data_IF_823311000638
#
_entry.id   IF_823311000638
#
_cell.length_a   1.000
_cell.length_b   1.000
_cell.length_c   1.000
_cell.angle_alpha   90.00
_cell.angle_beta   90.00
_cell.angle_gamma   90.00
#
_symmetry.space_group_name_H-M   'P 1'
#
loop_
_entity.id
_entity.type
_entity.pdbx_description
1 polymer ?
#
# COMPACT_ATOMS: atom_id res chain seq x y z
N UNK A 1 -22.72 2.55 11.45
CA UNK A 1 -23.43 2.36 10.05
C UNK A 1 -21.64 1.33 9.71
N UNK A 2 -21.57 0.24 9.48
CA UNK A 2 -20.30 -0.70 8.60
C UNK A 2 -20.02 0.16 7.84
N UNK A 3 -18.13 -0.63 7.76
CA UNK A 3 -17.61 0.11 6.78
C UNK A 3 -17.91 -0.75 5.57
N UNK A 4 -18.66 -1.43 4.92
CA UNK A 4 -19.49 -1.86 3.80
C UNK A 4 -20.67 -0.99 3.20
N UNK A 5 -21.70 -0.79 4.34
CA UNK A 5 -22.81 0.06 4.06
C UNK A 5 -21.65 1.36 3.71
N UNK A 6 -20.83 2.13 4.15
CA UNK A 6 -20.35 3.30 4.09
C UNK A 6 -20.05 3.09 2.39
N UNK A 7 -19.30 2.14 2.19
CA UNK A 7 -18.70 2.06 0.84
C UNK A 7 -19.87 1.96 -0.35
N UNK A 8 -20.96 1.42 0.10
CA UNK A 8 -22.40 0.68 -0.64
C UNK A 8 -22.73 2.30 -1.26
N UNK A 9 -23.09 3.16 -0.32
CA UNK A 9 -23.96 3.97 -0.23
C UNK A 9 -22.69 5.69 -1.13
N UNK A 10 -21.23 5.43 -0.90
CA UNK A 10 -20.91 6.14 -1.55
C UNK A 10 -20.84 5.47 -3.12
N UNK A 11 -20.50 4.46 -3.27
CA UNK A 11 -20.37 3.93 -5.14
C UNK A 11 -21.95 4.56 -5.63
N UNK A 12 -22.95 4.32 -4.85
CA UNK A 12 -23.79 4.49 -5.19
C UNK A 12 -23.69 6.21 -5.69
N UNK A 13 -23.46 7.23 -5.35
CA UNK A 13 -23.37 8.58 -5.28
C UNK A 13 -22.57 9.09 -6.55
N UNK A 14 -21.33 7.90 -7.19
CA UNK A 14 -20.49 7.86 -8.02
C UNK A 14 -21.25 8.20 -9.30
N UNK A 15 -21.05 8.78 -10.18
CA UNK A 15 -21.10 9.02 -11.38
C UNK A 15 -20.24 7.49 -12.17
N UNK A 16 -21.12 7.13 -13.62
CA UNK A 16 -19.90 6.05 -13.96
C UNK A 16 -19.37 6.76 -14.40
N UNK A 17 -18.91 7.85 -14.91
CA UNK A 17 -17.20 7.86 -15.53
C UNK A 17 -16.13 8.55 -14.14
N UNK A 18 -16.77 8.52 -13.21
CA UNK A 18 -16.07 8.59 -11.91
C UNK A 18 -15.75 7.30 -11.08
N UNK A 19 -16.40 5.86 -11.36
CA UNK A 19 -16.46 4.91 -11.09
C UNK A 19 -15.54 3.90 -12.19
N UNK A 20 -15.51 4.16 -13.30
CA UNK A 20 -14.31 4.14 -14.35
C UNK A 20 -13.12 4.52 -13.75
N UNK A 21 -12.34 5.95 -13.51
CA UNK A 21 -11.43 6.09 -12.53
C UNK A 21 -11.17 5.80 -11.75
N UNK A 22 -11.88 5.03 -10.68
CA UNK A 22 -11.42 4.61 -9.47
C UNK A 22 -11.03 3.16 -9.67
N UNK A 23 -10.94 2.68 -10.89
CA UNK A 23 -10.21 1.02 -11.55
C UNK A 23 -9.00 0.93 -11.35
N UNK A 24 -8.27 2.10 -11.40
CA UNK A 24 -7.05 2.01 -11.56
C UNK A 24 -6.31 2.02 -10.34
N UNK A 25 -5.05 1.71 -10.84
CA UNK A 25 -4.01 1.42 -9.44
C UNK A 25 -3.73 2.99 -9.15
N UNK A 26 -3.39 4.46 -10.10
CA UNK A 26 -3.66 5.64 -9.86
C UNK A 26 -5.27 5.64 -10.26
N UNK A 27 -5.90 5.94 -9.01
CA UNK A 27 -7.32 6.10 -9.11
C UNK A 27 -7.09 8.07 -8.89
N UNK A 28 -7.82 8.36 -9.74
CA UNK A 28 -8.14 9.78 -10.01
C UNK A 28 -8.83 10.81 -8.73
N UNK A 29 -8.81 11.84 -8.25
CA UNK A 29 -9.45 12.63 -7.20
C UNK A 29 -10.68 12.53 -7.89
N UNK A 30 -12.15 12.61 -6.47
CA UNK A 30 -13.67 12.98 -6.87
C UNK A 30 -13.57 14.35 -6.04
N UNK A 31 -13.18 15.32 -6.75
CA UNK A 31 -13.30 16.68 -5.94
C UNK A 31 -14.46 17.19 -5.40
N UNK A 32 -16.10 16.60 -5.84
CA UNK A 32 -17.30 16.64 -5.23
C UNK A 32 -17.42 16.04 -3.89
N UNK A 33 -16.74 15.51 -3.88
CA UNK A 33 -17.04 14.15 -2.42
C UNK A 33 -15.70 14.62 -1.70
N UNK A 34 -14.86 15.59 -2.28
CA UNK A 34 -13.60 15.70 -1.33
C UNK A 34 -12.68 14.58 -1.22
N UNK A 35 -12.54 14.19 -2.18
CA UNK A 35 -11.91 12.63 -2.11
C UNK A 35 -10.63 12.70 -2.90
N UNK A 36 -9.19 12.66 -1.95
CA UNK A 36 -8.26 12.98 -2.83
C UNK A 36 -7.72 11.87 -4.16
N UNK A 37 -6.70 11.56 -4.61
CA UNK A 37 -6.39 10.61 -5.75
C UNK A 37 -5.21 9.90 -4.64
N UNK A 38 -5.72 8.36 -5.25
CA UNK A 38 -5.26 7.27 -4.44
C UNK A 38 -4.34 6.36 -5.01
N UNK A 39 -3.42 6.12 -5.53
CA UNK A 39 -2.16 5.18 -5.60
C UNK A 39 -2.48 4.16 -4.47
N UNK A 40 -3.30 2.62 -4.97
CA UNK A 40 -3.31 1.63 -4.08
C UNK A 40 -2.48 0.60 -4.36
N UNK A 41 -1.60 0.61 -5.71
CA UNK A 41 -0.32 -0.16 -5.44
C UNK A 41 1.29 0.33 -4.35
N UNK A 42 1.53 -0.46 -3.90
CA UNK A 42 2.62 -0.07 -3.13
C UNK A 42 3.15 -1.52 -2.70
N UNK A 43 4.31 -1.45 -2.93
CA UNK A 43 5.02 -3.14 -2.91
C UNK A 43 6.20 -3.16 -1.80
N UNK A 44 5.43 -3.84 -0.77
CA UNK A 44 6.09 -4.86 0.25
C UNK A 44 6.70 -5.95 -0.05
N UNK A 45 7.59 -6.44 -0.35
CA UNK A 45 7.96 -8.09 -0.47
C UNK A 45 8.38 -8.45 0.33
N UNK A 46 10.26 -7.84 0.78
CA UNK A 46 11.18 -7.64 1.32
C UNK A 46 11.54 -6.20 2.42
N UNK A 47 10.44 -5.46 2.13
CA UNK A 47 10.66 -3.93 2.54
C UNK A 47 10.05 -3.31 1.45
N UNK A 48 10.03 -2.13 2.13
CA UNK A 48 9.27 -1.27 1.19
C UNK A 48 9.81 -0.61 0.23
N UNK A 49 9.89 -1.01 -0.83
CA UNK A 49 9.87 -0.61 -2.84
C UNK A 49 9.68 0.44 -2.83
N UNK A 50 10.74 1.02 -3.60
CA UNK A 50 10.82 1.93 -4.33
C UNK A 50 9.58 2.04 -5.93
N UNK A 51 9.45 0.73 -6.36
CA UNK A 51 8.64 0.33 -7.34
C UNK A 51 7.31 0.35 -7.33
N UNK A 52 6.67 2.06 -7.68
CA UNK A 52 5.42 2.34 -7.54
C UNK A 52 5.40 3.66 -7.05
N UNK A 53 4.22 4.27 -7.76
CA UNK A 53 3.94 5.62 -7.35
C UNK A 53 3.52 5.57 -5.94
N UNK A 54 3.19 4.64 -5.33
CA UNK A 54 2.94 4.55 -4.01
C UNK A 54 3.37 4.75 -2.64
N UNK A 55 4.50 5.28 -2.63
CA UNK A 55 5.47 5.34 -2.14
C UNK A 55 6.51 6.15 -2.12
N UNK A 56 7.03 7.17 -1.52
CA UNK A 56 8.08 8.22 -1.78
C UNK A 56 9.22 8.13 -0.54
N UNK A 57 10.22 8.57 -0.83
CA UNK A 57 11.30 9.14 -0.30
C UNK A 57 12.13 10.26 0.05
N UNK A 58 11.15 10.93 -1.02
CA UNK A 58 11.73 12.48 -0.91
C UNK A 58 11.17 13.37 0.32
N UNK A 59 11.27 13.26 1.38
CA UNK A 59 11.04 13.35 2.81
C UNK A 59 11.11 13.17 4.21
N UNK A 60 10.78 12.99 4.99
CA UNK A 60 11.67 12.79 6.55
C UNK A 60 12.31 11.41 6.76
N UNK A 61 11.29 10.51 5.92
CA UNK A 61 11.75 9.17 5.76
C UNK A 61 12.62 8.03 4.52
N UNK A 62 14.15 8.92 4.55
CA UNK A 62 14.68 8.64 3.23
C UNK A 62 14.74 7.44 2.64
N UNK A 63 15.06 5.52 4.09
CA UNK A 63 15.06 4.85 3.67
C UNK A 63 14.01 4.06 4.37
N UNK A 64 14.19 2.63 4.02
CA UNK A 64 13.47 1.61 4.71
C UNK A 64 14.43 0.40 4.62
N UNK A 65 14.25 -0.25 5.74
CA UNK A 65 14.53 -1.72 6.64
C UNK A 65 14.35 -2.76 5.03
N UNK A 66 15.74 -2.99 4.71
CA UNK A 66 15.62 -4.33 3.50
C UNK A 66 15.60 -5.26 4.50
N UNK A 67 14.60 -6.78 4.21
CA UNK A 67 14.69 -7.95 4.64
C UNK A 67 15.16 -9.18 3.42
N UNK A 68 16.10 -10.59 4.26
CA UNK A 68 15.97 -11.64 3.55
C UNK A 68 15.12 -11.72 2.22
N UNK A 69 15.41 -11.98 1.03
CA UNK A 69 14.35 -12.71 0.40
C UNK A 69 13.54 -13.88 0.98
N UNK A 70 12.49 -13.85 0.70
CA UNK A 70 11.19 -14.90 1.28
C UNK A 70 12.04 -16.56 1.32
N UNK A 71 12.73 -16.26 0.74
CA UNK A 71 13.34 -18.22 0.66
C UNK A 71 14.64 -18.20 1.40
N UNK A 72 15.09 -17.23 1.67
CA UNK A 72 16.10 -16.76 2.56
C UNK A 72 15.91 -16.94 4.01
N UNK A 73 14.48 -16.47 4.11
CA UNK A 73 13.88 -15.93 5.30
C UNK A 73 12.96 -17.78 5.97
N UNK A 74 13.22 -18.26 4.27
CA UNK A 74 12.19 -19.39 4.99
C UNK A 74 13.12 -20.77 5.57
N UNK A 75 14.49 -20.64 4.65
CA UNK A 75 15.33 -21.67 4.40
C UNK A 75 15.58 -21.43 6.16
N UNK A 76 15.68 -20.71 7.31
CA UNK A 76 15.83 -20.53 8.64
C UNK A 76 15.31 -21.36 9.56
N UNK A 77 14.07 -21.88 8.91
CA UNK A 77 13.33 -23.32 9.79
C UNK A 77 12.68 -22.64 10.90
N UNK A 78 12.37 -21.45 11.36
CA UNK A 78 11.88 -20.51 12.56
C UNK A 78 10.86 -20.41 12.59
N UNK A 79 9.79 -21.26 13.25
CA UNK A 79 8.26 -20.95 13.45
C UNK A 79 7.73 -19.17 13.44
N UNK A 80 8.73 -18.61 14.00
CA UNK A 80 8.22 -17.36 13.73
C UNK A 80 9.18 -16.20 12.63
N UNK A 81 8.64 -15.90 11.45
CA UNK A 81 9.48 -15.20 10.61
C UNK A 81 10.40 -14.11 11.83
N UNK A 82 11.61 -13.75 11.69
CA UNK A 82 12.13 -12.61 12.51
C UNK A 82 11.48 -11.12 11.79
N UNK A 83 11.23 -11.26 10.84
CA UNK A 83 9.98 -10.13 10.51
C UNK A 83 8.83 -10.05 11.48
N UNK A 84 9.38 -10.07 12.80
CA UNK A 84 7.91 -9.66 13.03
C UNK A 84 7.21 -7.88 13.13
N UNK A 85 5.78 -8.04 13.42
CA UNK A 85 5.79 -6.76 12.52
C UNK A 85 5.79 -4.68 12.85
N UNK A 86 7.31 -5.17 13.16
CA UNK A 86 8.04 -3.66 12.75
C UNK A 86 7.47 -3.41 11.28
N UNK A 87 7.47 -4.16 10.46
CA UNK A 87 7.19 -3.79 8.94
C UNK A 87 5.77 -2.82 8.75
N UNK A 88 4.59 -3.47 9.29
CA UNK A 88 3.36 -2.30 9.27
C UNK A 88 3.23 -0.98 10.18
N UNK A 89 4.09 -1.09 11.38
CA UNK A 89 4.48 0.43 12.30
C UNK A 89 4.97 1.50 11.36
N UNK A 90 6.53 1.14 10.48
CA UNK A 90 6.90 1.91 9.92
C UNK A 90 6.22 2.46 8.66
N UNK A 91 5.41 1.40 8.10
CA UNK A 91 4.32 1.86 6.70
C UNK A 91 3.76 3.13 7.38
N UNK A 92 2.86 2.94 8.90
CA UNK A 92 1.65 3.66 9.17
C UNK A 92 2.03 4.96 9.14
N UNK A 93 3.52 4.84 9.90
CA UNK A 93 4.29 6.19 10.06
C UNK A 93 4.73 7.00 8.92
N UNK A 94 5.16 6.04 7.95
CA UNK A 94 4.85 6.61 6.68
C UNK A 94 3.77 7.69 5.65
N UNK A 95 2.78 6.34 6.27
CA UNK A 95 1.21 7.03 5.36
C UNK A 95 0.87 8.26 6.79
N UNK A 96 1.22 8.43 8.17
CA UNK A 96 1.16 9.85 8.35
C UNK A 96 2.11 10.97 8.12
N UNK A 97 2.86 10.87 7.36
CA UNK A 97 3.61 11.60 6.80
C UNK A 97 3.46 12.11 5.40
N UNK A 98 2.69 11.19 4.96
CA UNK A 98 2.15 11.22 3.20
C UNK A 98 3.28 11.01 2.38
N UNK A 99 3.99 10.21 3.04
CA UNK A 99 5.07 9.39 2.19
C UNK A 99 4.29 8.28 1.59
N UNK A 100 3.32 7.18 2.24
CA UNK A 100 2.98 6.26 2.00
C UNK A 100 1.57 5.93 1.82
N UNK A 101 1.22 5.24 1.17
CA UNK A 101 -0.41 4.79 1.12
C UNK A 101 -0.98 3.62 2.24
N UNK A 102 -2.45 3.43 2.79
CA UNK A 102 -2.70 2.62 3.50
C UNK A 102 -2.37 0.75 2.74
N UNK A 103 -2.71 0.72 1.58
CA UNK A 103 -2.46 -0.44 0.94
C UNK A 103 -1.10 -0.81 0.15
N UNK A 104 -0.69 -2.28 -0.19
CA UNK A 104 0.37 -2.82 -0.58
C UNK A 104 0.21 -4.25 -0.94
N UNK A 105 0.91 -4.62 -1.93
CA UNK A 105 1.07 -6.11 -2.26
C UNK A 105 2.25 -6.11 -2.98
N UNK A 106 1.92 -7.84 -2.31
CA UNK A 106 3.17 -8.96 -1.78
C UNK A 106 3.11 -9.65 -2.89
N UNK A 107 3.95 -9.44 -3.84
CA UNK A 107 4.70 -10.47 -5.34
C UNK A 107 5.51 -11.36 -4.67
N UNK A 108 4.94 -12.63 -4.86
CA UNK A 108 6.32 -13.66 -4.36
C UNK A 108 7.01 -13.89 -6.10
N UNK A 109 7.59 -12.82 -6.87
CA UNK A 109 8.42 -13.33 -7.74
C UNK A 109 9.22 -14.11 -7.67
N UNK A 110 9.17 -15.66 -7.37
CA UNK A 110 11.11 -16.22 -8.21
C UNK A 110 11.61 -15.29 -8.76
N UNK A 111 12.45 -15.09 -8.63
CA UNK A 111 13.55 -14.19 -9.74
C UNK A 111 13.62 -15.15 -10.43
N UNK A 112 13.91 -14.35 -11.94
CA UNK A 112 14.45 -15.35 -13.21
C UNK A 112 16.11 -14.99 -12.94
#
# INVERSE_FOLDING_TARGET
ITTRTRAQSLICLLSVDEKIQQRSNYASAVPRFGIPPYEWWSEYLQGIGANGAGVSFDGPVKSATGFPQVILSAGNLQSKPMVGGGPRAGWRRRHGLGQARLKFWEICTAGN
#
